data_IF_802407268982
#
_entry.id   IF_802407268982
#
_cell.length_a   1.000
_cell.length_b   1.000
_cell.length_c   1.000
_cell.angle_alpha   90.00
_cell.angle_beta   90.00
_cell.angle_gamma   90.00
#
_symmetry.space_group_name_H-M   'P 1'
#
loop_
_entity.id
_entity.type
_entity.pdbx_description
1 polymer ?
#
# COMPACT_ATOMS: atom_id res chain seq x y z
N UNK A 1 15.22 -9.07 25.38
CA UNK A 1 16.44 -10.36 25.37
C UNK A 1 16.20 -11.79 25.93
N UNK A 2 15.53 -12.40 24.71
CA UNK A 2 14.63 -13.83 26.02
C UNK A 2 15.84 -14.83 25.90
N UNK A 3 16.15 -15.11 26.84
CA UNK A 3 17.35 -16.06 27.58
C UNK A 3 16.91 -17.36 26.83
N UNK A 4 15.91 -17.93 26.83
CA UNK A 4 15.31 -19.42 27.13
C UNK A 4 15.46 -19.96 25.48
N UNK A 5 15.71 -18.35 24.05
CA UNK A 5 15.66 -18.73 23.03
C UNK A 5 17.51 -18.89 22.73
N UNK A 6 18.32 -17.92 23.25
CA UNK A 6 19.95 -18.06 22.97
C UNK A 6 20.46 -19.15 24.02
N UNK A 7 20.05 -19.97 24.78
CA UNK A 7 20.52 -21.05 25.28
C UNK A 7 19.88 -22.42 24.33
N UNK A 8 18.82 -22.14 23.72
CA UNK A 8 18.66 -23.40 22.61
C UNK A 8 19.69 -23.10 21.47
N UNK A 9 19.61 -21.81 21.00
CA UNK A 9 20.38 -21.83 19.74
C UNK A 9 21.98 -21.96 20.02
N UNK A 10 22.35 -22.01 20.76
CA UNK A 10 24.37 -22.01 21.15
C UNK A 10 24.17 -23.43 21.43
N UNK A 11 23.80 -24.36 21.72
CA UNK A 11 23.95 -25.76 21.33
C UNK A 11 24.04 -26.18 20.31
N UNK A 12 23.76 -25.46 18.97
CA UNK A 12 23.67 -26.19 17.76
C UNK A 12 25.52 -25.17 17.08
N UNK A 13 26.12 -26.23 16.64
CA UNK A 13 27.79 -25.74 16.40
C UNK A 13 27.80 -25.02 15.20
N UNK A 14 26.72 -24.90 14.46
CA UNK A 14 26.75 -24.15 13.08
C UNK A 14 26.18 -22.73 13.45
N UNK A 15 24.89 -23.11 14.41
CA UNK A 15 24.44 -21.68 14.82
C UNK A 15 24.82 -20.57 15.35
N UNK A 16 26.02 -21.45 16.16
CA UNK A 16 26.87 -20.42 17.43
C UNK A 16 27.66 -19.75 16.27
N UNK A 17 28.23 -20.40 15.86
CA UNK A 17 29.38 -19.28 14.83
C UNK A 17 28.96 -18.46 14.14
N UNK A 18 27.49 -18.87 13.55
CA UNK A 18 26.85 -17.19 12.77
C UNK A 18 26.57 -16.33 13.67
N UNK A 19 25.57 -17.20 14.53
CA UNK A 19 24.75 -15.96 15.60
C UNK A 19 26.34 -15.01 16.34
N UNK A 20 27.32 -15.50 16.68
CA UNK A 20 28.76 -14.68 17.09
C UNK A 20 29.02 -13.69 16.02
N UNK A 21 29.20 -13.99 14.51
CA UNK A 21 29.62 -13.55 13.49
C UNK A 21 28.80 -12.23 13.67
N UNK A 22 26.95 -12.54 13.25
CA UNK A 22 26.43 -11.16 13.43
C UNK A 22 25.90 -10.46 14.84
N UNK A 23 26.55 -10.70 15.63
CA UNK A 23 26.21 -9.91 17.46
C UNK A 23 27.56 -9.32 16.95
N UNK A 24 28.89 -9.35 16.46
CA UNK A 24 30.27 -9.08 16.12
C UNK A 24 29.71 -7.76 15.74
N UNK A 25 28.55 -7.09 14.38
CA UNK A 25 28.65 -6.10 13.60
C UNK A 25 27.73 -4.99 14.52
N UNK A 26 27.97 -4.31 15.21
CA UNK A 26 27.32 -3.55 15.88
C UNK A 26 26.87 -2.51 14.86
N UNK A 27 26.28 -1.58 14.54
CA UNK A 27 25.22 -0.65 13.88
C UNK A 27 25.48 0.83 14.31
N UNK A 28 26.05 1.41 13.68
CA UNK A 28 26.02 3.05 14.15
C UNK A 28 24.54 3.45 13.72
N UNK A 29 24.08 3.98 14.66
CA UNK A 29 22.81 5.05 15.16
C UNK A 29 21.67 3.49 16.02
N UNK A 30 22.17 2.65 15.80
CA UNK A 30 20.94 1.71 16.49
C UNK A 30 21.06 1.43 18.12
N UNK A 31 21.49 2.26 18.35
CA UNK A 31 21.80 2.65 20.40
C UNK A 31 22.43 0.90 20.63
N UNK A 32 23.59 0.85 19.95
CA UNK A 32 24.16 -0.39 20.19
C UNK A 32 24.10 -1.80 20.27
N UNK A 33 22.15 -1.93 19.07
CA UNK A 33 21.92 -3.03 18.80
C UNK A 33 22.79 -3.68 17.29
N UNK A 34 22.81 -5.25 17.78
CA UNK A 34 23.80 -5.85 16.56
C UNK A 34 22.99 -6.34 15.79
N UNK A 35 23.40 -6.96 14.75
CA UNK A 35 22.17 -7.07 13.04
C UNK A 35 21.85 -8.24 13.95
N UNK A 36 22.29 -9.16 14.75
CA UNK A 36 21.32 -10.33 15.42
C UNK A 36 20.21 -10.04 16.25
N UNK A 37 20.42 -8.93 17.12
CA UNK A 37 19.46 -8.37 17.63
C UNK A 37 18.57 -7.73 17.22
N UNK A 38 18.65 -7.57 15.78
CA UNK A 38 18.00 -6.90 14.92
C UNK A 38 16.56 -7.98 13.99
N UNK A 39 17.79 -8.84 13.83
CA UNK A 39 17.07 -9.88 13.17
C UNK A 39 16.10 -10.99 14.17
N UNK A 40 16.23 -11.05 15.90
CA UNK A 40 15.75 -11.52 16.27
C UNK A 40 14.12 -10.81 17.01
N UNK A 41 14.41 -9.16 16.59
CA UNK A 41 12.96 -8.45 17.49
C UNK A 41 12.24 -8.65 16.24
N UNK A 42 12.93 -8.74 14.47
CA UNK A 42 12.18 -8.91 13.36
C UNK A 42 11.34 -9.96 13.38
N UNK A 43 12.00 -11.26 13.45
CA UNK A 43 11.03 -12.77 13.57
C UNK A 43 10.14 -12.46 14.82
N UNK A 44 10.59 -12.23 15.67
CA UNK A 44 9.81 -12.27 16.93
C UNK A 44 8.53 -11.15 16.69
N UNK A 45 8.63 -10.35 16.32
CA UNK A 45 7.49 -9.37 15.74
C UNK A 45 6.94 -9.85 14.54
N UNK A 46 7.27 -10.31 13.42
CA UNK A 46 6.52 -11.51 12.59
C UNK A 46 5.70 -12.46 13.39
N UNK A 47 6.39 -13.60 14.29
CA UNK A 47 5.73 -14.68 14.91
C UNK A 47 4.86 -14.09 15.98
N UNK A 48 4.63 -13.09 16.59
CA UNK A 48 3.80 -12.46 17.67
C UNK A 48 2.82 -11.60 17.19
N UNK A 49 2.48 -11.81 15.69
CA UNK A 49 1.52 -11.59 14.69
C UNK A 49 1.29 -9.59 14.43
N UNK A 50 2.37 -9.06 15.52
CA UNK A 50 1.97 -7.57 15.03
C UNK A 50 2.54 -7.14 14.05
N UNK A 51 3.87 -7.20 13.09
CA UNK A 51 3.81 -6.89 11.66
C UNK A 51 3.20 -7.47 10.60
N UNK A 52 2.79 -8.76 11.07
CA UNK A 52 2.03 -9.54 9.75
C UNK A 52 0.59 -8.97 9.67
N UNK A 53 -0.40 -8.50 11.18
CA UNK A 53 -1.42 -8.23 11.12
C UNK A 53 -1.69 -6.61 10.28
N UNK A 54 -0.12 -5.75 10.47
CA UNK A 54 -0.70 -4.70 10.04
C UNK A 54 -0.59 -4.21 8.95
N UNK A 55 0.54 -5.44 8.40
CA UNK A 55 0.64 -5.66 7.21
C UNK A 55 -0.13 -6.10 6.19
N UNK A 56 -1.32 -6.62 6.67
CA UNK A 56 -2.35 -7.24 5.73
C UNK A 56 -3.67 -6.11 5.89
N UNK A 57 -3.49 -5.18 7.35
CA UNK A 57 -4.28 -4.24 7.26
C UNK A 57 -3.94 -3.06 5.85
N UNK A 58 -2.99 -2.99 5.81
CA UNK A 58 -2.19 -1.38 4.45
C UNK A 58 -2.74 -2.69 3.29
N UNK A 59 -3.09 -3.96 3.14
CA UNK A 59 -2.55 -4.44 2.11
C UNK A 59 -4.07 -4.67 1.52
N UNK A 60 -4.82 -5.10 2.89
CA UNK A 60 -6.33 -4.87 2.21
C UNK A 60 -7.25 -3.71 2.20
N UNK A 61 -6.69 -2.81 2.48
CA UNK A 61 -6.91 -1.25 2.54
C UNK A 61 -6.44 -0.59 0.85
N UNK A 62 -4.83 -0.91 0.75
CA UNK A 62 -4.43 -0.77 -1.02
C UNK A 62 -5.42 -1.52 -1.99
N UNK A 63 -5.90 -3.02 -1.63
CA UNK A 63 -6.66 -3.91 -2.51
C UNK A 63 -8.01 -3.32 -2.91
N UNK A 64 -9.21 -2.63 -1.57
CA UNK A 64 -10.12 -1.90 -1.94
C UNK A 64 -10.21 -0.56 -2.34
N UNK A 65 -8.78 -0.04 -2.51
CA UNK A 65 -8.97 1.17 -3.35
C UNK A 65 -8.64 0.81 -4.77
N UNK A 66 -8.18 0.03 -4.94
CA UNK A 66 -8.06 -0.16 -6.65
C UNK A 66 -8.90 0.28 -7.10
N UNK A 67 -10.29 -0.77 -6.95
CA UNK A 67 -11.57 -0.24 -7.74
C UNK A 67 -11.79 0.94 -7.73
N UNK A 68 -12.23 1.43 -6.89
CA UNK A 68 -12.11 3.21 -7.31
C UNK A 68 -11.22 4.16 -8.05
N UNK A 69 -9.71 3.53 -7.15
CA UNK A 69 -9.41 4.13 -8.27
C UNK A 69 -9.36 3.77 -9.62
N UNK A 70 -9.23 2.43 -10.11
CA UNK A 70 -9.63 2.66 -11.92
C UNK A 70 -11.14 3.14 -12.04
N UNK A 71 -11.68 3.36 -11.44
CA UNK A 71 -13.16 4.20 -11.42
C UNK A 71 -13.16 5.72 -11.74
N UNK A 72 -11.62 6.15 -10.83
CA UNK A 72 -11.52 7.58 -11.10
C UNK A 72 -10.74 8.03 -12.78
N UNK A 73 -9.61 6.89 -13.16
CA UNK A 73 -8.82 6.62 -13.90
C UNK A 73 -9.52 6.89 -15.18
N UNK A 74 -11.24 6.17 -15.55
CA UNK A 74 -11.65 6.07 -16.32
C UNK A 74 -12.80 7.09 -16.36
N UNK A 75 -13.49 7.84 -15.66
CA UNK A 75 -13.94 8.76 -15.42
C UNK A 75 -12.85 10.07 -16.34
N UNK A 76 -11.33 10.04 -15.92
CA UNK A 76 -10.58 11.00 -16.14
C UNK A 76 -10.37 10.88 -18.07
N UNK A 77 -10.09 9.93 -18.28
CA UNK A 77 -9.18 9.63 -19.18
C UNK A 77 -9.87 10.37 -20.88
N UNK A 78 -11.56 10.59 -21.10
CA UNK A 78 -11.47 11.10 -21.92
C UNK A 78 -11.44 12.69 -22.10
N UNK A 79 -11.04 13.51 -20.81
CA UNK A 79 -10.61 14.27 -20.56
C UNK A 79 -9.32 14.91 -20.63
N UNK A 80 -8.26 13.83 -21.10
CA UNK A 80 -6.79 13.76 -21.35
C UNK A 80 -6.77 13.88 -22.75
N UNK A 81 -5.75 14.77 -23.55
CA UNK A 81 -5.70 15.97 -24.72
C UNK A 81 -4.66 14.38 -25.57
N UNK A 82 -4.55 13.71 -25.12
CA UNK A 82 -3.37 12.62 -25.62
C UNK A 82 -3.94 11.15 -26.97
N UNK A 83 -3.80 11.74 -27.87
CA UNK A 83 -4.31 10.13 -29.25
C UNK A 83 -3.74 8.69 -28.48
N UNK A 84 -4.36 8.02 -28.89
CA UNK A 84 -4.55 6.21 -28.77
C UNK A 84 -4.32 6.13 -26.63
N UNK A 85 -4.25 7.07 -26.11
CA UNK A 85 -4.07 6.71 -24.35
C UNK A 85 -5.29 5.73 -23.95
N UNK A 86 -6.65 6.18 -24.56
CA UNK A 86 -7.62 5.16 -23.77
C UNK A 86 -7.28 3.59 -24.51
N UNK A 87 -6.93 3.31 -25.90
CA UNK A 87 -6.36 2.48 -26.24
C UNK A 87 -5.47 1.44 -25.57
N UNK A 88 -4.47 2.16 -25.09
CA UNK A 88 -3.03 1.90 -24.81
C UNK A 88 -3.27 1.69 -23.37
N UNK A 89 -3.90 2.47 -22.68
CA UNK A 89 -4.72 1.88 -21.36
C UNK A 89 -5.47 0.71 -21.09
N UNK A 90 -6.16 0.82 -21.92
CA UNK A 90 -7.17 -0.70 -21.61
C UNK A 90 -6.70 -2.05 -22.44
N UNK A 91 -5.42 -2.03 -22.96
CA UNK A 91 -4.66 -2.88 -23.54
C UNK A 91 -3.58 -3.32 -22.31
N UNK A 92 -3.31 -2.20 -21.91
CA UNK A 92 -2.18 -2.71 -20.12
C UNK A 92 -3.44 -3.27 -19.32
N UNK A 93 -4.36 -2.67 -19.24
CA UNK A 93 -5.87 -3.50 -17.90
C UNK A 93 -5.73 -4.45 -18.64
N UNK A 94 -5.69 -5.19 -19.74
CA UNK A 94 -6.30 -6.49 -20.03
C UNK A 94 -4.91 -6.93 -19.96
N UNK A 95 -3.84 -6.47 -19.83
CA UNK A 95 -2.34 -7.25 -19.76
C UNK A 95 -2.27 -8.39 -18.29
N UNK A 96 -2.96 -7.37 -17.05
CA UNK A 96 -2.33 -7.25 -15.77
C UNK A 96 -4.16 -8.15 -15.00
N UNK A 97 -5.42 -8.02 -15.80
CA UNK A 97 -6.59 -7.94 -15.00
C UNK A 97 -7.42 -9.51 -15.48
N UNK A 98 -7.34 -10.41 -14.87
CA UNK A 98 -8.50 -11.36 -15.42
C UNK A 98 -9.56 -10.71 -16.52
N UNK A 99 -9.34 -11.89 -17.62
CA UNK A 99 -10.82 -11.35 -18.95
C UNK A 99 -11.77 -10.75 -18.35
N UNK A 100 -12.42 -11.51 -17.40
CA UNK A 100 -13.73 -11.11 -17.08
C UNK A 100 -13.85 -10.36 -16.27
N UNK A 101 -12.78 -9.57 -15.86
CA UNK A 101 -13.04 -8.29 -14.72
C UNK A 101 -12.66 -6.93 -16.05
N UNK A 102 -11.76 -7.51 -16.74
CA UNK A 102 -11.60 -6.30 -17.98
C UNK A 102 -12.81 -6.22 -18.82
N UNK A 103 -13.87 -7.04 -19.26
CA UNK A 103 -14.59 -7.44 -20.25
C UNK A 103 -16.03 -6.48 -19.17
N UNK A 104 -16.11 -6.48 -18.20
CA UNK A 104 -16.99 -5.64 -17.19
C UNK A 104 -16.91 -4.61 -17.26
N UNK A 105 -15.24 -4.14 -17.01
CA UNK A 105 -15.32 -2.89 -16.78
C UNK A 105 -15.22 -1.95 -17.67
N UNK A 106 -14.74 -2.36 -19.33
CA UNK A 106 -15.09 -1.79 -20.43
C UNK A 106 -16.41 -1.67 -21.02
N UNK A 107 -17.26 -2.66 -21.16
CA UNK A 107 -18.62 -3.10 -21.43
C UNK A 107 -19.75 -2.13 -20.56
N UNK A 108 -19.91 -2.49 -19.11
CA UNK A 108 -20.29 -1.47 -18.37
C UNK A 108 -20.00 -0.32 -17.75
N UNK A 109 -18.93 0.08 -17.98
CA UNK A 109 -18.30 1.31 -17.38
C UNK A 109 -18.19 2.83 -18.78
N UNK A 110 -17.39 1.70 -19.16
CA UNK A 110 -16.68 2.84 -20.61
C UNK A 110 -17.71 3.19 -21.25
N UNK A 111 -18.67 1.76 -21.68
CA UNK A 111 -19.89 2.07 -22.34
C UNK A 111 -21.15 3.07 -22.37
N UNK A 112 -20.98 2.81 -20.97
CA UNK A 112 -22.54 3.53 -20.38
C UNK A 112 -22.47 5.07 -20.30
N UNK A 113 -20.94 5.05 -19.73
CA UNK A 113 -20.59 6.73 -19.48
C UNK A 113 -20.52 7.80 -20.51
N UNK A 114 -20.05 6.82 -21.95
CA UNK A 114 -20.05 7.69 -23.12
C UNK A 114 -21.20 8.00 -24.08
N UNK A 115 -22.40 6.79 -23.86
CA UNK A 115 -23.52 6.78 -24.31
C UNK A 115 -24.95 7.55 -23.75
N UNK A 116 -25.16 7.63 -22.53
CA UNK A 116 -26.43 8.47 -21.89
C UNK A 116 -26.16 8.42 -20.32
N UNK A 117 -24.94 8.76 -19.64
CA UNK A 117 -25.20 9.34 -18.44
C UNK A 117 -25.48 10.71 -18.05
N UNK A 118 -26.16 11.08 -17.54
CA UNK A 118 -26.47 12.52 -17.05
C UNK A 118 -24.78 12.94 -16.00
N UNK A 119 -24.60 14.43 -16.80
CA UNK A 119 -23.30 14.95 -15.88
C UNK A 119 -23.46 14.70 -14.16
N UNK A 120 -24.44 14.84 -13.45
CA UNK A 120 -24.55 14.86 -12.62
C UNK A 120 -24.26 13.44 -11.86
N UNK A 121 -24.19 12.57 -12.15
CA UNK A 121 -23.84 11.13 -11.94
C UNK A 121 -22.58 11.07 -11.99
N UNK A 122 -22.02 11.41 -13.06
CA UNK A 122 -20.53 11.25 -13.26
C UNK A 122 -19.73 11.98 -12.40
N UNK A 123 -20.19 13.12 -12.04
CA UNK A 123 -19.47 13.93 -10.94
C UNK A 123 -19.82 13.55 -9.52
N UNK A 124 -21.27 13.07 -9.46
CA UNK A 124 -20.64 12.32 -8.38
C UNK A 124 -19.62 11.10 -7.53
N UNK A 125 -20.38 10.09 -8.78
CA UNK A 125 -19.11 9.29 -8.65
C UNK A 125 -17.47 9.16 -8.82
N UNK A 126 -17.33 10.73 -9.56
CA UNK A 126 -16.08 11.07 -9.16
C UNK A 126 -15.26 11.76 -7.81
N UNK A 127 -16.49 12.74 -7.14
CA UNK A 127 -16.15 12.38 -6.06
C UNK A 127 -16.31 11.25 -4.75
N UNK A 128 -17.05 10.31 -5.14
CA UNK A 128 -16.86 9.48 -3.97
C UNK A 128 -15.60 8.68 -4.26
N UNK A 129 -15.47 8.37 -5.87
CA UNK A 129 -14.32 7.37 -5.90
C UNK A 129 -13.13 7.92 -5.38
N UNK A 130 -12.78 9.81 -5.50
CA UNK A 130 -11.68 10.09 -5.24
C UNK A 130 -11.77 10.43 -3.85
N UNK A 131 -12.41 10.10 -2.82
CA UNK A 131 -12.58 9.85 -1.32
C UNK A 131 -12.58 8.57 -1.03
N UNK A 132 -12.98 7.37 -1.68
CA UNK A 132 -12.60 6.26 -1.23
C UNK A 132 -10.91 5.92 -1.38
N UNK A 133 -10.51 6.44 -2.87
CA UNK A 133 -8.82 6.31 -2.99
C UNK A 133 -8.19 6.43 -1.77
N UNK A 134 -8.71 8.05 -1.48
CA UNK A 134 -8.09 8.74 -0.60
C UNK A 134 -7.96 8.39 0.88
N UNK A 135 -9.40 7.30 1.34
CA UNK A 135 -9.18 6.39 2.50
C UNK A 135 -8.35 5.59 2.45
N UNK A 136 -8.11 4.63 1.25
CA UNK A 136 -6.56 3.60 0.98
C UNK A 136 -5.64 4.49 1.20
N UNK A 137 -4.91 5.35 0.93
CA UNK A 137 -3.70 5.85 0.73
C UNK A 137 -4.03 6.46 2.21
N UNK A 138 -4.87 6.94 3.12
CA UNK A 138 -4.78 7.48 4.38
C UNK A 138 -4.56 5.75 5.55
N UNK A 139 -5.20 4.90 5.02
CA UNK A 139 -4.49 3.15 5.85
C UNK A 139 -3.53 3.06 5.74
N UNK A 140 -2.94 3.16 4.65
CA UNK A 140 -1.29 2.88 4.40
C UNK A 140 -0.53 3.95 5.26
N UNK A 141 -0.91 5.24 5.36
CA UNK A 141 0.01 5.74 6.48
C UNK A 141 0.12 5.54 7.63
N UNK A 142 -1.69 5.58 8.41
CA UNK A 142 -2.18 5.16 9.46
C UNK A 142 -1.61 3.55 10.15
N UNK A 143 -0.99 2.86 8.96
CA UNK A 143 -0.37 1.69 8.99
C UNK A 143 0.93 1.63 9.46
N UNK A 144 1.79 3.15 8.76
CA UNK A 144 3.36 3.47 9.31
C UNK A 144 3.30 4.50 10.57
N UNK A 145 2.26 5.18 10.58
CA UNK A 145 2.44 5.78 11.72
C UNK A 145 2.08 5.64 13.08
N UNK A 146 1.70 3.93 13.82
CA UNK A 146 1.99 3.71 14.87
C UNK A 146 3.24 3.09 15.26
N UNK A 147 4.40 3.76 14.79
CA UNK A 147 5.85 3.29 15.61
C UNK A 147 5.29 3.72 17.19
N UNK A 148 5.64 2.68 18.07
CA UNK A 148 5.72 3.10 19.79
C UNK A 148 6.06 3.93 19.93
N UNK A 149 5.76 5.04 21.02
CA UNK A 149 6.28 6.38 21.62
C UNK A 149 6.07 7.36 21.04
N UNK A 150 4.97 7.90 19.99
CA UNK A 150 4.84 9.21 20.12
C UNK A 150 3.19 9.28 19.36
N UNK A 151 1.63 9.63 19.67
CA UNK A 151 0.59 10.11 19.41
C UNK A 151 0.88 11.26 19.25
N UNK A 152 1.76 11.18 17.71
CA UNK A 152 1.25 12.61 17.59
C UNK A 152 -0.04 13.06 16.88
N UNK A 153 -0.47 13.86 17.56
CA UNK A 153 -1.96 14.41 17.11
C UNK A 153 -2.06 15.22 16.12
N UNK A 154 -2.03 14.43 15.06
CA UNK A 154 -1.89 15.14 13.75
C UNK A 154 -3.33 15.03 13.05
N UNK A 155 -3.56 16.22 12.57
CA UNK A 155 -5.11 16.75 12.19
C UNK A 155 -5.32 16.05 11.36
N UNK A 156 -6.31 14.80 11.52
CA UNK A 156 -6.96 14.23 10.41
C UNK A 156 -7.02 14.69 8.91
N UNK A 157 -7.53 15.94 9.02
CA UNK A 157 -8.01 16.78 7.86
C UNK A 157 -6.33 16.99 7.45
N UNK A 158 -5.11 17.29 8.13
CA UNK A 158 -3.86 17.58 6.48
C UNK A 158 -3.72 16.13 6.62
N UNK A 159 -3.58 14.87 7.60
CA UNK A 159 -3.07 13.59 6.83
C UNK A 159 -4.13 13.23 5.89
N UNK A 160 -5.36 13.55 5.93
CA UNK A 160 -6.32 13.40 4.12
C UNK A 160 -5.65 14.23 3.14
N UNK A 161 -5.26 15.46 3.46
CA UNK A 161 -4.78 16.18 1.57
C UNK A 161 -3.18 15.32 1.99
N UNK A 162 -2.49 15.44 2.98
CA UNK A 162 -1.69 14.42 2.10
C UNK A 162 -2.06 13.51 1.32
N UNK A 163 -2.21 12.27 2.25
CA UNK A 163 -2.60 11.09 1.62
C UNK A 163 -3.71 11.24 -0.54
N UNK A 164 -4.34 12.41 -0.35
CA UNK A 164 -5.01 12.96 -1.34
C UNK A 164 -3.72 13.31 -2.47
N UNK A 165 -2.62 14.04 -1.97
CA UNK A 165 -1.82 14.74 -2.72
C UNK A 165 -0.68 13.70 -3.09
N UNK A 166 0.08 12.72 -2.55
CA UNK A 166 0.32 11.82 -2.79
C UNK A 166 -0.44 10.43 -4.11
N UNK A 167 -1.52 10.45 -3.47
CA UNK A 167 -2.33 9.90 -4.66
C UNK A 167 -2.41 10.41 -6.45
N UNK A 168 -2.69 11.49 -6.44
CA UNK A 168 -2.39 12.29 -7.36
C UNK A 168 -1.41 12.46 -7.81
N UNK A 169 0.27 12.22 -7.14
CA UNK A 169 1.34 12.49 -7.48
C UNK A 169 1.32 10.63 -8.43
N UNK A 170 1.00 9.37 -7.78
CA UNK A 170 1.33 8.35 -8.08
C UNK A 170 0.35 7.77 -9.87
N UNK A 171 -0.84 9.18 -9.73
CA UNK A 171 -1.44 8.39 -11.13
C UNK A 171 -0.60 9.42 -12.05
N UNK A 172 -0.09 10.30 -11.76
CA UNK A 172 1.11 11.32 -12.70
C UNK A 172 1.98 10.33 -12.97
N UNK A 173 2.75 9.56 -12.07
CA UNK A 173 3.62 8.69 -12.21
C UNK A 173 3.44 7.40 -12.92
N UNK A 174 2.00 6.44 -12.62
CA UNK A 174 1.82 5.84 -13.62
C UNK A 174 1.63 6.02 -15.21
N UNK A 175 1.18 7.03 -15.48
CA UNK A 175 1.43 8.25 -16.91
C UNK A 175 2.73 8.11 -17.14
#
# INVERSE_FOLDING_TARGET
MTKPIEDKLDKIPVLNVIMRFFKQIKLPGFEGLSVYDLLELYIMGIVNGALTTRASAIAFSFFTAIFPFLLFVIIVIPYIPIDGFRADFLDFLNSILPPQTSEFLIDSIFKDMSSNTSGGLISSVFLLSMFLMANGVNAVFSGFETSYHKQLYRNVFKQYMFALGVALILVFFCY
#
